data_IF_388305852852
#
_entry.id   IF_388305852852
#
_cell.length_a   1.000
_cell.length_b   1.000
_cell.length_c   1.000
_cell.angle_alpha   90.00
_cell.angle_beta   90.00
_cell.angle_gamma   90.00
#
_symmetry.space_group_name_H-M   'P 1'
#
loop_
_entity.id
_entity.type
_entity.pdbx_description
1 polymer ?
#
# COMPACT_ATOMS: atom_id res chain seq x y z
N UNK A 1 -41.76 40.40 -42.20
CA UNK A 1 -42.34 40.51 -40.75
C UNK A 1 -42.89 38.89 -40.64
N UNK A 2 -43.45 38.09 -41.73
CA UNK A 2 -44.09 36.77 -41.87
C UNK A 2 -43.05 35.78 -41.08
N UNK A 3 -41.45 35.73 -41.38
CA UNK A 3 -40.99 34.80 -40.51
C UNK A 3 -40.85 35.13 -39.28
N UNK A 4 -41.17 36.23 -38.88
CA UNK A 4 -40.60 35.80 -36.98
C UNK A 4 -42.13 35.83 -36.14
N UNK A 5 -43.22 36.28 -37.02
CA UNK A 5 -44.51 35.67 -36.78
C UNK A 5 -44.92 34.29 -36.46
N UNK A 6 -44.26 33.38 -38.05
CA UNK A 6 -44.56 31.74 -38.06
C UNK A 6 -43.38 31.24 -36.64
N UNK A 7 -42.33 31.68 -36.12
CA UNK A 7 -41.45 31.77 -34.99
C UNK A 7 -42.05 31.79 -33.74
N UNK A 8 -42.87 32.85 -33.61
CA UNK A 8 -43.66 32.62 -32.32
C UNK A 8 -44.65 31.67 -32.10
N UNK A 9 -45.45 31.55 -33.02
CA UNK A 9 -46.61 30.65 -33.60
C UNK A 9 -46.09 29.26 -33.29
N UNK A 10 -45.25 28.80 -33.68
CA UNK A 10 -44.00 27.77 -33.24
C UNK A 10 -43.81 27.52 -31.98
N UNK A 11 -43.06 28.48 -31.45
CA UNK A 11 -42.69 28.18 -29.90
C UNK A 11 -44.35 28.40 -28.78
N UNK A 12 -44.68 29.39 -29.63
CA UNK A 12 -46.09 28.90 -28.98
C UNK A 12 -46.61 27.41 -28.78
N UNK A 13 -47.02 26.93 -30.02
CA UNK A 13 -47.08 25.73 -30.80
C UNK A 13 -46.83 24.62 -29.36
N UNK A 14 -44.96 24.70 -29.46
CA UNK A 14 -43.92 23.93 -28.73
C UNK A 14 -44.35 24.32 -27.05
N UNK A 15 -44.70 25.33 -26.47
CA UNK A 15 -44.54 25.63 -25.17
C UNK A 15 -46.31 25.16 -24.83
N UNK A 16 -47.30 25.12 -25.48
CA UNK A 16 -48.73 24.54 -25.58
C UNK A 16 -48.51 23.00 -25.31
N UNK A 17 -47.90 22.36 -26.15
CA UNK A 17 -47.54 21.12 -26.14
C UNK A 17 -46.68 20.60 -24.75
N UNK A 18 -45.77 21.34 -24.45
CA UNK A 18 -45.34 21.54 -23.06
C UNK A 18 -46.48 21.24 -22.05
N UNK A 19 -46.80 22.46 -21.83
CA UNK A 19 -48.05 22.48 -20.83
C UNK A 19 -49.20 21.39 -21.42
N UNK A 20 -49.43 20.65 -22.14
CA UNK A 20 -50.45 19.66 -21.91
C UNK A 20 -49.86 18.39 -21.22
N UNK A 21 -48.08 17.91 -21.92
CA UNK A 21 -47.66 17.32 -20.97
C UNK A 21 -47.84 17.21 -19.59
N UNK A 22 -47.18 18.61 -19.26
CA UNK A 22 -47.10 18.65 -17.67
C UNK A 22 -48.60 18.80 -17.15
N UNK A 23 -49.61 18.42 -17.91
CA UNK A 23 -51.09 19.20 -17.13
C UNK A 23 -51.41 17.57 -16.93
N UNK A 24 -51.21 16.89 -17.93
CA UNK A 24 -51.33 14.74 -17.85
C UNK A 24 -50.83 14.16 -16.74
N UNK A 25 -49.25 14.70 -16.79
CA UNK A 25 -48.33 14.06 -15.51
C UNK A 25 -48.94 15.03 -14.18
N UNK A 26 -49.52 16.26 -14.54
CA UNK A 26 -50.22 16.58 -13.12
C UNK A 26 -50.90 15.79 -12.94
N UNK A 27 -52.41 15.74 -13.43
CA UNK A 27 -53.45 15.08 -13.16
C UNK A 27 -53.31 13.92 -12.44
N UNK A 28 -52.01 12.86 -12.94
CA UNK A 28 -51.76 11.70 -12.69
C UNK A 28 -51.37 11.96 -11.13
N UNK A 29 -50.93 12.67 -11.20
CA UNK A 29 -49.78 12.63 -9.53
C UNK A 29 -51.34 13.50 -8.68
N UNK A 30 -51.71 14.22 -9.30
CA UNK A 30 -53.13 15.28 -8.34
C UNK A 30 -54.12 13.00 -8.40
N UNK A 31 -54.17 12.55 -9.23
CA UNK A 31 -55.12 11.76 -8.74
C UNK A 31 -54.40 10.67 -7.37
N UNK A 32 -53.35 10.33 -7.85
CA UNK A 32 -52.48 9.40 -6.81
C UNK A 32 -52.45 10.01 -5.26
N UNK A 33 -52.63 11.53 -5.13
CA UNK A 33 -53.00 12.24 -4.27
C UNK A 33 -54.22 12.23 -3.60
N UNK A 34 -55.31 11.83 -4.33
CA UNK A 34 -57.02 11.69 -4.31
C UNK A 34 -56.55 10.30 -3.55
N UNK A 35 -56.09 9.30 -4.04
CA UNK A 35 -56.21 7.84 -3.45
C UNK A 35 -55.27 8.27 -2.10
N UNK A 36 -54.39 9.03 -1.94
CA UNK A 36 -53.90 8.86 -0.69
C UNK A 36 -54.54 9.14 0.88
N UNK A 37 -55.64 10.39 0.25
CA UNK A 37 -56.38 11.00 1.03
C UNK A 37 -57.83 10.32 1.55
N UNK A 38 -58.29 9.29 0.24
CA UNK A 38 -59.12 8.20 0.76
C UNK A 38 -58.16 7.11 1.59
N UNK A 39 -57.12 6.41 1.61
CA UNK A 39 -56.25 5.95 2.09
C UNK A 39 -56.40 6.08 3.45
N UNK A 40 -56.05 7.44 3.82
CA UNK A 40 -55.91 8.11 4.74
C UNK A 40 -57.01 7.84 6.28
N UNK A 41 -58.03 7.86 5.33
CA UNK A 41 -59.70 8.07 6.05
C UNK A 41 -60.15 6.54 6.11
N UNK A 42 -59.53 6.07 5.62
CA UNK A 42 -59.91 4.05 5.32
C UNK A 42 -58.81 3.39 7.08
N UNK A 43 -57.51 3.84 6.68
CA UNK A 43 -56.66 3.69 8.06
C UNK A 43 -57.24 4.08 9.32
N UNK A 44 -58.00 4.92 9.81
CA UNK A 44 -58.52 4.64 10.99
C UNK A 44 -59.68 3.58 11.29
N UNK A 45 -59.85 2.81 10.20
CA UNK A 45 -60.97 1.85 10.91
C UNK A 45 -59.09 0.56 11.51
N UNK A 46 -58.44 0.41 10.40
CA UNK A 46 -57.89 -0.91 10.22
C UNK A 46 -56.62 -0.12 11.47
N UNK A 47 -56.59 0.61 11.89
CA UNK A 47 -56.17 0.88 13.02
C UNK A 47 -56.05 0.31 14.20
N UNK A 48 -57.66 0.37 13.99
CA UNK A 48 -58.42 -0.37 16.10
C UNK A 48 -58.12 -1.44 15.74
N UNK A 49 -58.18 -2.18 14.55
CA UNK A 49 -58.06 -3.76 14.76
C UNK A 49 -56.28 -3.93 14.83
N UNK A 50 -55.42 -3.80 14.19
CA UNK A 50 -54.12 -3.41 14.63
C UNK A 50 -53.83 -3.14 16.09
N UNK A 51 -54.29 -2.02 16.91
CA UNK A 51 -53.98 -1.53 18.04
C UNK A 51 -54.65 -2.42 18.70
N UNK A 52 -56.34 -3.35 19.05
CA UNK A 52 -56.69 -4.19 19.34
C UNK A 52 -55.49 -5.86 19.62
N UNK A 53 -55.24 -5.67 18.40
CA UNK A 53 -53.90 -7.34 18.50
C UNK A 53 -52.69 -7.06 18.76
N UNK A 54 -52.51 -5.94 18.63
CA UNK A 54 -50.99 -5.31 19.49
C UNK A 54 -50.93 -5.42 20.95
N UNK A 55 -52.57 -4.88 21.56
CA UNK A 55 -52.75 -4.49 22.92
C UNK A 55 -52.83 -5.98 23.78
N UNK A 56 -53.46 -7.09 22.97
CA UNK A 56 -53.64 -8.83 23.13
C UNK A 56 -52.09 -9.52 23.51
N UNK A 57 -51.76 -8.95 22.38
CA UNK A 57 -49.81 -9.74 22.31
C UNK A 57 -49.32 -9.04 23.62
N UNK A 58 -49.19 -7.73 23.39
CA UNK A 58 -48.62 -6.83 24.46
C UNK A 58 -48.60 -6.99 25.96
N UNK A 59 -50.13 -7.43 26.61
CA UNK A 59 -50.26 -7.30 27.93
C UNK A 59 -49.65 -8.73 28.64
N UNK A 60 -49.18 -9.62 27.62
CA UNK A 60 -48.32 -10.64 28.09
C UNK A 60 -46.76 -10.39 28.52
N UNK A 61 -46.81 -8.69 28.29
CA UNK A 61 -44.94 -8.23 28.73
C UNK A 61 -45.04 -7.13 29.28
N UNK A 62 -46.47 -6.48 29.54
CA UNK A 62 -46.39 -5.52 30.41
C UNK A 62 -46.16 -3.90 29.22
N UNK A 63 -46.26 -4.06 28.32
CA UNK A 63 -45.75 -3.01 27.13
C UNK A 63 -47.02 -2.57 27.44
N UNK A 64 -47.34 -0.72 27.55
CA UNK A 64 -48.35 -0.10 27.49
C UNK A 64 -47.78 1.12 25.72
N UNK A 65 -48.69 0.45 25.00
CA UNK A 65 -48.64 1.18 23.71
C UNK A 65 -50.14 2.12 23.93
N UNK A 66 -49.62 3.21 23.56
CA UNK A 66 -50.04 4.70 23.35
C UNK A 66 -51.05 4.41 21.55
N UNK A 67 -52.40 4.24 21.81
CA UNK A 67 -53.06 4.36 20.36
C UNK A 67 -52.94 5.28 20.09
N UNK A 68 -52.80 6.72 20.18
CA UNK A 68 -52.72 7.85 19.09
C UNK A 68 -51.52 7.25 18.92
N UNK A 69 -50.62 7.44 18.92
CA UNK A 69 -49.14 6.91 19.10
C UNK A 69 -48.97 6.08 17.88
N UNK A 70 -49.31 4.87 17.32
CA UNK A 70 -49.27 3.54 16.82
C UNK A 70 -50.21 4.43 15.35
N UNK A 71 -51.57 5.39 15.59
CA UNK A 71 -52.16 5.34 14.48
C UNK A 71 -51.48 7.06 13.67
N UNK A 72 -50.65 7.73 14.49
CA UNK A 72 -50.16 8.77 13.76
C UNK A 72 -48.77 8.07 12.97
N UNK A 73 -47.82 6.62 13.56
CA UNK A 73 -47.30 5.94 13.16
C UNK A 73 -47.77 6.15 11.60
N UNK A 74 -48.87 5.04 11.77
CA UNK A 74 -49.40 4.32 10.56
C UNK A 74 -49.63 5.47 9.38
N UNK A 75 -50.31 6.31 9.77
CA UNK A 75 -50.25 7.94 8.64
C UNK A 75 -49.67 7.88 8.01
N UNK A 76 -48.34 8.16 9.29
CA UNK A 76 -46.99 9.23 8.41
C UNK A 76 -46.09 8.05 7.74
N UNK A 77 -46.23 6.65 7.89
CA UNK A 77 -45.91 5.18 7.21
C UNK A 77 -46.49 5.83 5.46
N UNK A 78 -47.79 5.77 5.83
CA UNK A 78 -48.51 5.57 4.51
C UNK A 78 -48.43 6.88 3.70
N UNK A 79 -48.34 7.76 4.28
CA UNK A 79 -47.76 9.02 3.46
C UNK A 79 -46.60 9.04 3.35
N UNK A 80 -45.47 9.10 3.40
CA UNK A 80 -44.43 8.73 3.71
C UNK A 80 -44.07 7.37 2.28
N UNK A 81 -44.56 6.57 1.85
CA UNK A 81 -44.48 5.25 1.40
C UNK A 81 -43.38 5.40 0.31
N UNK A 82 -43.77 6.52 -0.38
CA UNK A 82 -42.69 6.71 -1.58
C UNK A 82 -41.36 7.07 -0.92
N UNK A 83 -40.54 7.57 -0.09
CA UNK A 83 -40.00 7.39 0.79
C UNK A 83 -39.20 6.14 1.31
N UNK A 84 -40.02 5.93 1.65
CA UNK A 84 -39.82 4.25 2.69
C UNK A 84 -39.25 3.00 1.34
N UNK A 85 -40.05 3.46 -0.50
CA UNK A 85 -40.02 2.37 -1.22
C UNK A 85 -38.20 3.06 -1.99
N UNK A 86 -38.10 4.35 -1.46
CA UNK A 86 -36.95 4.52 -2.17
C UNK A 86 -35.33 4.51 -1.40
N UNK A 87 -35.56 4.19 0.13
CA UNK A 87 -34.92 3.21 1.10
C UNK A 87 -34.69 1.58 0.62
N UNK A 88 -36.21 1.26 0.60
CA UNK A 88 -36.26 -0.42 -0.24
C UNK A 88 -35.00 -0.29 -1.55
N UNK A 89 -35.17 0.88 -2.53
CA UNK A 89 -34.48 0.83 -3.47
C UNK A 89 -32.85 0.71 -3.36
N UNK A 90 -32.94 1.79 -2.32
CA UNK A 90 -31.30 1.70 -1.48
C UNK A 90 -30.56 0.65 -0.55
N UNK A 91 -31.55 0.06 -0.24
CA UNK A 91 -30.97 -1.25 0.07
C UNK A 91 -30.92 -2.25 -0.75
N UNK A 92 -31.74 -2.55 -1.71
CA UNK A 92 -31.63 -3.23 -2.66
C UNK A 92 -30.63 -3.43 -3.45
N UNK A 93 -29.79 -1.92 -3.98
CA UNK A 93 -28.43 -1.46 -4.68
C UNK A 93 -27.34 -1.70 -3.43
N UNK A 94 -27.44 -1.30 -2.29
CA UNK A 94 -26.54 -1.81 -1.66
C UNK A 94 -26.14 -3.28 -1.30
N UNK A 95 -27.72 -4.27 -1.57
CA UNK A 95 -26.73 -5.38 -1.28
C UNK A 95 -26.41 -5.90 -2.98
N UNK A 96 -26.67 -5.55 -3.95
CA UNK A 96 -26.44 -5.93 -4.96
C UNK A 96 -24.91 -5.68 -5.47
N UNK A 97 -24.75 -4.18 -4.92
CA UNK A 97 -23.42 -3.94 -4.63
C UNK A 97 -22.48 -4.70 -3.73
N UNK A 98 -23.15 -5.09 -2.53
CA UNK A 98 -22.31 -6.07 -1.21
C UNK A 98 -22.10 -7.77 -2.00
N UNK A 99 -23.08 -7.64 -2.87
CA UNK A 99 -23.11 -9.14 -3.74
C UNK A 99 -21.72 -9.16 -4.69
N UNK A 100 -21.70 -7.90 -5.32
CA UNK A 100 -20.73 -7.89 -6.83
C UNK A 100 -19.37 -7.48 -6.21
N UNK A 101 -19.30 -6.80 -5.26
CA UNK A 101 -18.18 -6.65 -4.36
C UNK A 101 -17.51 -8.08 -4.01
N UNK A 102 -18.45 -8.82 -3.14
CA UNK A 102 -18.17 -10.02 -2.98
C UNK A 102 -17.23 -10.96 -3.57
N UNK A 103 -17.87 -11.02 -4.91
CA UNK A 103 -17.42 -11.72 -5.99
C UNK A 103 -16.09 -11.02 -6.76
N UNK A 104 -16.11 -9.62 -6.79
CA UNK A 104 -14.80 -9.34 -7.24
C UNK A 104 -13.42 -9.20 -6.40
N UNK A 105 -13.81 -9.09 -4.59
CA UNK A 105 -12.82 -9.98 -4.03
C UNK A 105 -13.05 -11.23 -3.94
N UNK A 106 -13.87 -12.35 -4.23
CA UNK A 106 -13.19 -13.57 -4.04
C UNK A 106 -12.50 -13.75 -5.62
N UNK A 107 -12.73 -13.42 -6.55
CA UNK A 107 -11.58 -13.24 -7.86
C UNK A 107 -10.51 -12.62 -7.62
N UNK A 108 -10.15 -11.62 -7.30
CA UNK A 108 -9.03 -10.58 -6.42
C UNK A 108 -8.25 -11.60 -5.82
N UNK A 109 -8.86 -12.08 -4.76
CA UNK A 109 -8.48 -13.01 -3.90
C UNK A 109 -7.56 -14.40 -4.43
N UNK A 110 -8.03 -14.90 -5.39
CA UNK A 110 -7.19 -15.93 -5.98
C UNK A 110 -5.71 -15.86 -6.89
N UNK A 111 -5.88 -14.38 -7.45
CA UNK A 111 -4.68 -14.27 -8.00
C UNK A 111 -4.01 -12.91 -6.74
N UNK A 112 -3.90 -12.93 -5.80
CA UNK A 112 -3.23 -12.42 -4.56
C UNK A 112 -2.57 -13.46 -3.99
N UNK A 113 -3.88 -14.74 -3.85
CA UNK A 113 -3.05 -15.86 -2.84
C UNK A 113 -1.92 -16.41 -3.68
N UNK A 114 -2.36 -16.84 -5.04
CA UNK A 114 -1.25 -17.13 -5.70
C UNK A 114 -0.21 -16.23 -5.86
N UNK A 115 -0.01 -14.75 -6.37
CA UNK A 115 1.49 -14.20 -6.45
C UNK A 115 1.78 -14.26 -4.89
N UNK A 116 1.12 -14.49 -3.44
CA UNK A 116 1.55 -14.61 -2.28
C UNK A 116 2.57 -15.79 -2.29
N UNK A 117 1.92 -17.02 -2.67
CA UNK A 117 2.62 -18.39 -2.60
C UNK A 117 3.55 -18.01 -3.48
N UNK A 118 3.55 -17.67 -4.75
CA UNK A 118 4.58 -17.67 -5.62
C UNK A 118 5.94 -16.64 -4.85
N UNK A 119 5.76 -15.40 -4.31
CA UNK A 119 6.60 -14.85 -3.35
C UNK A 119 6.98 -15.73 -2.50
N UNK A 120 6.22 -16.52 -1.78
CA UNK A 120 6.89 -17.29 -0.66
C UNK A 120 7.49 -18.62 -1.35
N UNK A 121 7.54 -18.88 -2.37
CA UNK A 121 7.97 -20.11 -3.41
C UNK A 121 9.10 -19.47 -3.20
N UNK A 122 9.20 -18.71 -4.17
CA UNK A 122 10.56 -17.81 -4.62
C UNK A 122 11.48 -17.52 -2.86
N UNK A 123 11.09 -17.87 -1.80
CA UNK A 123 11.87 -17.10 -0.66
C UNK A 123 11.53 -15.44 -0.31
N UNK A 124 10.95 -15.06 -0.57
CA UNK A 124 10.65 -13.82 -0.17
C UNK A 124 10.80 -13.23 0.81
N UNK A 125 9.71 -13.59 1.48
CA UNK A 125 8.67 -13.70 2.88
C UNK A 125 10.51 -14.31 3.93
N UNK A 126 10.55 -15.55 3.27
CA UNK A 126 12.22 -15.64 4.33
C UNK A 126 13.26 -14.70 3.97
N UNK A 127 14.01 -14.27 2.94
CA UNK A 127 14.83 -12.94 2.54
C UNK A 127 14.13 -12.02 3.84
N UNK A 128 13.01 -11.34 3.27
CA UNK A 128 12.31 -10.46 4.56
C UNK A 128 12.46 -10.51 5.95
N UNK A 129 12.24 -11.82 6.21
CA UNK A 129 12.67 -12.55 7.89
C UNK A 129 14.36 -12.40 8.48
N UNK A 130 15.05 -12.74 7.52
CA UNK A 130 15.97 -13.08 7.53
C UNK A 130 17.13 -11.59 7.74
N UNK A 131 16.61 -10.59 7.15
CA UNK A 131 16.56 -8.91 7.09
C UNK A 131 16.36 -8.15 7.87
N UNK A 132 14.70 -8.59 8.80
CA UNK A 132 14.11 -8.27 9.90
C UNK A 132 15.23 -8.34 11.11
N UNK A 133 15.72 -9.77 10.92
CA UNK A 133 16.95 -10.39 11.98
C UNK A 133 18.12 -9.47 12.23
N UNK A 134 18.77 -9.47 10.86
CA UNK A 134 19.96 -8.82 10.29
C UNK A 134 19.74 -6.97 11.06
N UNK A 135 18.91 -6.53 10.35
CA UNK A 135 18.22 -5.41 11.30
C UNK A 135 18.07 -4.91 12.91
N UNK A 136 18.09 -6.29 13.27
CA UNK A 136 17.65 -5.81 14.65
C UNK A 136 18.74 -6.35 15.18
N UNK A 137 19.73 -6.85 14.81
CA UNK A 137 21.49 -7.25 15.47
C UNK A 137 22.27 -6.07 15.11
N UNK A 138 21.91 -5.23 14.06
CA UNK A 138 22.36 -4.08 14.12
C UNK A 138 21.90 -2.97 14.66
N UNK A 139 20.73 -2.99 15.07
CA UNK A 139 20.03 -1.83 15.98
C UNK A 139 20.56 -2.06 17.27
N UNK A 140 20.85 -3.10 17.92
CA UNK A 140 21.28 -3.57 18.73
C UNK A 140 22.80 -3.37 18.58
N UNK A 141 23.52 -3.35 18.22
CA UNK A 141 24.78 -3.20 18.61
C UNK A 141 25.40 -1.87 17.60
N UNK A 142 24.44 -1.02 17.13
CA UNK A 142 24.70 0.04 16.62
C UNK A 142 23.87 1.45 16.48
N UNK A 143 23.86 2.04 17.71
CA UNK A 143 23.00 3.58 17.82
C UNK A 143 22.40 3.81 16.51
N UNK A 144 21.68 4.68 16.63
CA UNK A 144 21.07 5.71 15.45
C UNK A 144 21.94 6.73 14.96
N UNK A 145 22.84 7.23 15.61
CA UNK A 145 23.71 8.10 15.30
C UNK A 145 24.68 6.63 14.56
N UNK A 146 25.38 5.64 14.55
CA UNK A 146 25.71 4.75 14.10
C UNK A 146 25.34 4.62 12.81
N UNK A 147 24.27 4.34 12.51
CA UNK A 147 23.27 4.35 11.18
C UNK A 147 23.35 5.83 10.57
N UNK A 148 23.11 6.65 10.94
CA UNK A 148 23.03 7.97 10.14
C UNK A 148 24.52 8.17 9.46
N UNK A 149 26.00 7.71 10.57
CA UNK A 149 27.10 7.65 9.71
C UNK A 149 27.22 7.01 8.92
N UNK A 150 26.86 6.07 8.76
CA UNK A 150 27.11 4.49 7.47
C UNK A 150 26.27 4.95 6.52
N UNK A 151 25.16 5.65 6.96
CA UNK A 151 24.03 6.35 6.07
C UNK A 151 25.00 7.14 5.07
N UNK A 152 25.24 8.36 6.10
CA UNK A 152 26.46 9.15 5.04
C UNK A 152 27.75 8.90 4.28
N UNK A 153 28.18 8.04 4.87
CA UNK A 153 29.39 7.32 4.16
C UNK A 153 28.97 5.81 3.24
N UNK A 154 27.48 5.51 2.93
CA UNK A 154 27.41 4.74 2.35
C UNK A 154 27.81 4.91 0.74
N UNK A 155 28.10 5.44 0.58
CA UNK A 155 28.29 5.47 -1.36
C UNK A 155 30.26 5.23 -1.28
N UNK A 156 31.14 6.32 -0.52
CA UNK A 156 32.34 5.86 0.00
C UNK A 156 32.81 4.20 0.13
N UNK A 157 31.63 3.54 0.87
CA UNK A 157 32.00 2.24 1.45
C UNK A 157 31.88 1.41 0.41
N UNK A 158 30.53 1.90 -0.39
CA UNK A 158 30.52 0.93 -1.77
C UNK A 158 31.40 1.16 -2.87
N UNK A 159 31.87 2.03 -2.73
CA UNK A 159 33.19 2.11 -3.74
C UNK A 159 34.24 1.81 -3.37
N UNK A 160 34.18 1.54 -2.06
CA UNK A 160 35.72 0.80 -1.48
C UNK A 160 35.58 -0.65 -1.74
N UNK A 161 34.44 -1.28 -1.47
CA UNK A 161 34.20 -2.67 -1.61
C UNK A 161 34.22 -2.92 -3.10
N UNK A 162 33.42 -1.88 -4.01
CA UNK A 162 33.58 -1.95 -5.35
C UNK A 162 35.44 -2.21 -5.68
N UNK A 163 36.12 -1.21 -5.27
CA UNK A 163 37.82 -1.01 -5.82
C UNK A 163 38.45 -2.59 -5.37
N UNK A 164 37.78 -3.17 -4.46
CA UNK A 164 38.65 -4.05 -3.69
C UNK A 164 37.88 -5.20 -4.04
N UNK A 165 37.20 -5.55 -4.80
CA UNK A 165 36.14 -7.00 -5.51
C UNK A 165 36.65 -6.42 -7.10
N UNK A 166 37.38 -5.34 -7.30
CA UNK A 166 37.95 -5.52 -8.62
C UNK A 166 39.05 -6.59 -9.10
N UNK A 167 39.09 -7.39 -10.24
CA UNK A 167 39.47 -8.61 -10.60
C UNK A 167 41.27 -8.74 -9.77
N UNK A 168 41.94 -7.50 -10.40
CA UNK A 168 43.38 -7.26 -9.91
C UNK A 168 43.56 -7.67 -8.18
N UNK A 169 42.72 -6.24 -7.89
CA UNK A 169 43.04 -6.66 -6.24
C UNK A 169 42.80 -8.46 -5.46
N UNK A 170 41.46 -8.64 -5.88
CA UNK A 170 40.99 -10.00 -5.49
C UNK A 170 42.35 -11.03 -5.62
N UNK A 171 42.68 -10.55 -6.96
CA UNK A 171 43.98 -11.92 -7.48
C UNK A 171 45.23 -11.39 -6.40
N UNK A 172 45.34 -10.29 -6.01
CA UNK A 172 46.95 -9.96 -5.13
C UNK A 172 45.96 -10.72 -3.92
N UNK A 173 44.73 -10.47 -3.39
CA UNK A 173 44.31 -11.20 -2.05
C UNK A 173 44.16 -12.62 -2.13
N UNK A 174 44.12 -12.84 -2.89
CA UNK A 174 44.05 -14.52 -3.28
C UNK A 174 45.40 -15.15 -3.00
N UNK A 175 46.30 -14.48 -3.65
CA UNK A 175 47.99 -14.88 -3.91
C UNK A 175 48.67 -14.64 -2.35
N UNK A 176 47.87 -13.79 -1.84
CA UNK A 176 48.55 -13.36 -0.22
C UNK A 176 48.26 -14.61 0.45
N UNK A 177 47.21 -14.89 0.55
CA UNK A 177 46.37 -16.27 1.61
C UNK A 177 46.89 -17.49 1.11
N UNK A 178 47.51 -17.34 -0.15
CA UNK A 178 48.06 -19.20 -0.43
C UNK A 178 49.33 -19.17 -0.14
N UNK A 179 50.06 -17.90 -0.25
CA UNK A 179 51.72 -17.37 0.64
C UNK A 179 51.11 -18.10 1.91
N UNK A 180 49.99 -17.18 2.24
CA UNK A 180 50.20 -17.37 3.77
C UNK A 180 50.19 -18.55 4.63
N UNK A 181 49.17 -19.44 3.42
CA UNK A 181 48.97 -20.48 4.19
C UNK A 181 50.25 -21.83 4.11
N UNK A 182 51.19 -21.13 2.96
CA UNK A 182 52.50 -21.83 2.60
C UNK A 182 53.60 -22.21 3.37
N UNK A 183 53.58 -20.55 3.67
CA UNK A 183 54.30 -20.46 5.07
C UNK A 183 54.46 -21.74 6.73
N UNK A 184 55.29 -21.99 6.88
CA UNK A 184 55.49 -22.74 8.35
C UNK A 184 55.23 -21.73 9.13
N UNK A 185 54.37 -21.34 9.62
CA UNK A 185 54.39 -20.19 10.57
C UNK A 185 54.37 -20.62 12.29
N UNK A 186 54.42 -21.86 12.42
CA UNK A 186 55.07 -23.14 13.97
C UNK A 186 56.06 -22.82 14.31
N UNK A 187 57.10 -23.61 13.07
CA UNK A 187 58.36 -23.77 13.04
C UNK A 187 59.54 -23.26 12.70
N UNK A 188 59.56 -21.93 12.52
CA UNK A 188 60.88 -21.04 11.66
C UNK A 188 61.63 -21.13 12.11
N UNK A 189 63.06 -22.20 11.61
CA UNK A 189 64.35 -22.49 12.11
C UNK A 189 64.80 -21.11 12.46
N UNK A 190 65.61 -21.08 13.37
CA UNK A 190 66.48 -19.76 13.47
C UNK A 190 67.78 -19.91 12.78
N UNK A 191 68.02 -18.07 11.85
CA UNK A 191 68.44 -17.97 10.57
C UNK A 191 69.76 -17.83 11.27
N UNK A 192 70.93 -18.00 11.64
CA UNK A 192 72.02 -17.07 11.22
C UNK A 192 72.96 -16.20 10.63
N UNK A 193 72.96 -15.27 10.76
CA UNK A 193 73.62 -13.70 10.46
C UNK A 193 74.42 -14.22 8.99
N UNK A 194 75.20 -15.24 8.30
CA UNK A 194 75.74 -15.52 7.42
C UNK A 194 74.84 -15.91 6.27
N UNK A 195 74.11 -17.05 6.41
CA UNK A 195 72.82 -17.63 5.94
C UNK A 195 72.17 -16.62 5.44
N UNK A 196 71.06 -15.75 6.57
CA UNK A 196 70.69 -14.60 6.53
C UNK A 196 71.37 -13.53 5.12
N UNK A 197 72.45 -13.36 5.05
CA UNK A 197 73.04 -12.27 4.13
C UNK A 197 72.75 -12.85 2.43
N UNK A 198 73.24 -14.40 2.88
CA UNK A 198 73.15 -15.07 1.46
C UNK A 198 71.93 -15.32 0.62
N UNK A 199 71.18 -15.77 1.69
CA UNK A 199 69.26 -15.43 1.19
C UNK A 199 68.82 -14.02 0.97
N UNK A 200 69.18 -13.21 1.39
CA UNK A 200 68.53 -11.74 1.04
C UNK A 200 69.74 -11.57 -0.07
N UNK A 201 70.46 -12.48 -0.65
CA UNK A 201 71.31 -12.00 -1.81
C UNK A 201 71.10 -12.92 -2.93
N UNK A 202 69.36 -14.17 -3.25
CA UNK A 202 68.77 -14.65 -3.81
C UNK A 202 68.44 -13.74 -4.88
N UNK A 203 68.15 -14.00 -5.92
CA UNK A 203 67.58 -13.32 -7.08
C UNK A 203 65.78 -13.11 -6.39
N UNK A 204 65.55 -13.39 -5.85
CA UNK A 204 63.92 -13.80 -5.24
C UNK A 204 63.66 -12.52 -4.30
N UNK A 205 64.64 -12.70 -3.24
CA UNK A 205 64.73 -11.93 -2.45
C UNK A 205 65.06 -10.51 -2.98
N UNK A 206 66.13 -10.10 -3.56
CA UNK A 206 66.14 -8.94 -4.78
C UNK A 206 65.24 -8.36 -5.30
N UNK A 207 64.49 -9.51 -6.10
CA UNK A 207 63.07 -8.84 -6.26
C UNK A 207 62.57 -7.97 -5.37
N UNK A 208 62.31 -8.72 -4.40
CA UNK A 208 61.04 -8.81 -3.27
C UNK A 208 61.20 -6.95 -2.29
N UNK A 209 63.08 -7.00 -2.55
CA UNK A 209 63.13 -5.70 -1.94
C UNK A 209 63.43 -4.72 -3.05
N UNK A 210 63.15 -5.00 -4.26
CA UNK A 210 63.08 -3.87 -5.61
C UNK A 210 61.74 -3.83 -5.55
N UNK A 211 61.11 -4.64 -5.55
CA UNK A 211 59.37 -4.09 -5.26
C UNK A 211 59.38 -3.28 -4.54
N UNK A 212 59.60 -3.22 -2.68
CA UNK A 212 59.63 -2.55 -1.93
C UNK A 212 59.86 -1.31 -1.91
N UNK A 213 61.26 -1.20 -2.70
CA UNK A 213 62.01 0.33 -2.70
C UNK A 213 61.15 1.13 -3.71
N UNK A 214 60.36 0.47 -5.20
CA UNK A 214 60.04 1.13 -5.86
C UNK A 214 58.55 1.15 -5.47
N UNK A 215 57.86 0.76 -4.68
CA UNK A 215 56.41 0.68 -3.59
C UNK A 215 56.57 2.19 -2.99
N UNK A 216 57.90 1.84 -1.71
CA UNK A 216 57.81 3.37 -1.39
C UNK A 216 58.43 4.21 -1.71
N UNK A 217 59.32 4.30 -2.91
CA UNK A 217 58.85 5.35 -3.87
C UNK A 217 57.75 6.41 -4.54
N UNK A 218 56.88 5.15 -4.83
CA UNK A 218 55.47 5.51 -5.39
C UNK A 218 54.45 6.40 -4.75
N UNK A 219 54.60 5.77 -3.20
CA UNK A 219 53.99 5.75 -2.17
C UNK A 219 54.82 7.60 -1.46
N UNK A 220 55.78 7.16 -1.81
CA UNK A 220 55.77 8.96 -1.16
C UNK A 220 55.54 10.17 -2.40
N UNK A 221 56.01 9.93 -3.45
CA UNK A 221 55.71 10.53 -4.83
C UNK A 221 54.00 11.02 -4.64
N UNK A 222 53.30 10.26 -4.48
CA UNK A 222 51.51 10.28 -4.55
C UNK A 222 51.08 11.32 -3.59
N UNK A 223 52.20 10.89 -2.39
CA UNK A 223 51.68 11.84 -1.15
C UNK A 223 52.53 13.65 -1.34
N UNK A 224 53.36 13.40 -1.81
CA UNK A 224 53.53 14.69 -2.16
C UNK A 224 52.93 15.32 -3.17
N UNK A 225 52.72 15.10 -4.11
CA UNK A 225 51.61 15.62 -5.17
C UNK A 225 50.35 15.65 -4.69
N UNK A 226 49.83 15.21 -3.64
CA UNK A 226 48.60 15.76 -2.83
C UNK A 226 48.47 16.72 -1.58
N UNK A 227 50.07 17.54 -2.19
CA UNK A 227 50.61 18.53 -1.01
C UNK A 227 50.43 19.93 -1.56
N UNK A 228 50.98 19.58 -2.50
CA UNK A 228 51.10 20.88 -3.40
C UNK A 228 50.04 21.20 -4.62
N UNK A 229 48.17 20.90 -4.24
CA UNK A 229 47.09 20.83 -4.89
C UNK A 229 46.95 21.53 -3.44
N UNK A 230 46.97 21.17 -2.83
CA UNK A 230 46.25 22.45 -1.07
C UNK A 230 46.68 23.94 -0.98
N UNK A 231 47.80 24.13 -1.78
CA UNK A 231 48.80 25.28 -1.58
C UNK A 231 47.96 26.07 -2.76
#
# INVERSE_FOLDING_TARGET
METAELKIEQQIANINRKLDFIMEEMMEQKLQKEKWNDLEEDVTHVSKEVMQSATEMLEDNGVQINSEAVTELLVRAMRNIDNINTVFDLLESATDLAEDAGRIIQLAGMDITEKITELDHIGYFRFLKELGYVGNRVVQHFSAEDIHALGDNVVYILETVKRITQPDMLQAINNAIIIFKSVETENVPEMGLWKMMRELNTPEAKRGLGFLVTFLKNFGEKNTFNQTIKK
#
